data_IF_225495627890
#
_entry.id   IF_225495627890
#
_cell.length_a   1.000
_cell.length_b   1.000
_cell.length_c   1.000
_cell.angle_alpha   90.00
_cell.angle_beta   90.00
_cell.angle_gamma   90.00
#
_symmetry.space_group_name_H-M   'P 1'
#
loop_
_entity.id
_entity.type
_entity.pdbx_description
1 polymer ?
#
# COMPACT_ATOMS: atom_id res chain seq x y z
N UNK A 1 -5.85 26.03 13.91
CA UNK A 1 -5.91 25.63 11.97
C UNK A 1 -4.85 24.85 11.19
N UNK A 2 -5.49 23.42 11.81
CA UNK A 2 -4.70 22.47 11.67
C UNK A 2 -5.85 20.68 11.40
N UNK A 3 -6.63 20.78 10.93
CA UNK A 3 -7.26 19.71 10.32
C UNK A 3 -8.48 19.59 8.85
N UNK A 4 -8.37 20.82 8.71
CA UNK A 4 -8.93 21.13 7.40
C UNK A 4 -8.40 20.64 6.00
N UNK A 5 -6.71 20.20 6.16
CA UNK A 5 -6.02 19.21 5.00
C UNK A 5 -6.41 17.93 4.83
N UNK A 6 -6.57 17.08 6.15
CA UNK A 6 -6.90 15.73 6.40
C UNK A 6 -8.12 15.67 5.77
N UNK A 7 -9.26 15.88 5.68
CA UNK A 7 -10.43 16.01 5.50
C UNK A 7 -10.73 16.59 4.17
N UNK A 8 -10.26 17.18 3.81
CA UNK A 8 -10.49 17.63 1.88
C UNK A 8 -9.41 16.70 1.28
N UNK A 9 -8.47 15.59 2.02
CA UNK A 9 -7.89 14.65 0.98
C UNK A 9 -8.80 13.53 1.37
N UNK A 10 -9.57 12.83 2.34
CA UNK A 10 -10.45 12.08 2.56
C UNK A 10 -11.63 12.54 1.37
N UNK A 11 -12.00 13.44 1.46
CA UNK A 11 -13.00 13.88 0.45
C UNK A 11 -12.75 13.74 -1.08
N UNK A 12 -11.51 14.18 -1.33
CA UNK A 12 -10.65 13.89 -2.77
C UNK A 12 -11.22 12.31 -2.82
N UNK A 13 -10.58 11.58 -2.13
CA UNK A 13 -10.14 10.22 -2.19
C UNK A 13 -11.55 9.44 -2.20
N UNK A 14 -12.48 9.99 -1.55
CA UNK A 14 -13.68 9.46 -1.70
C UNK A 14 -14.45 9.48 -3.34
N UNK A 15 -14.34 10.60 -4.20
CA UNK A 15 -14.46 11.13 -5.18
C UNK A 15 -13.81 10.31 -5.90
N UNK A 16 -12.96 10.07 -6.11
CA UNK A 16 -11.80 9.40 -6.77
C UNK A 16 -12.30 7.47 -7.07
N UNK A 17 -13.33 7.24 -5.76
CA UNK A 17 -13.66 5.50 -5.21
C UNK A 17 -15.05 5.51 -6.16
N UNK A 18 -15.25 6.48 -5.95
CA UNK A 18 -17.12 6.83 -6.75
C UNK A 18 -17.02 6.64 -8.17
N UNK A 19 -16.27 7.68 -9.01
CA UNK A 19 -15.44 7.69 -9.93
C UNK A 19 -15.45 5.80 -10.52
N UNK A 20 -14.07 5.58 -10.04
CA UNK A 20 -13.79 4.57 -9.94
C UNK A 20 -14.47 3.16 -10.06
N UNK A 21 -15.08 3.20 -9.10
CA UNK A 21 -16.09 1.94 -8.37
C UNK A 21 -14.76 0.90 -7.71
N UNK A 22 -15.84 0.54 -6.43
CA UNK A 22 -14.12 -0.64 -5.68
C UNK A 22 -14.51 -1.42 -6.60
N UNK A 23 -14.84 -2.34 -7.45
CA UNK A 23 -14.52 -3.61 -8.25
C UNK A 23 -13.03 -3.01 -8.99
N UNK A 24 -12.90 -1.86 -9.54
CA UNK A 24 -11.42 -1.79 -10.44
C UNK A 24 -10.38 -1.19 -9.44
N UNK A 25 -10.98 -0.63 -8.14
CA UNK A 25 -9.85 -0.26 -7.50
C UNK A 25 -9.29 -1.54 -6.73
N UNK A 26 -10.14 -2.51 -6.33
CA UNK A 26 -9.98 -3.91 -6.51
C UNK A 26 -9.04 -4.89 -6.96
N UNK A 27 -9.26 -4.88 -8.37
CA UNK A 27 -8.46 -5.68 -9.01
C UNK A 27 -7.01 -4.78 -9.49
N UNK A 28 -6.73 -3.26 -9.97
CA UNK A 28 -5.32 -2.78 -9.45
C UNK A 28 -4.92 -2.99 -8.15
N UNK A 29 -5.46 -2.82 -7.23
CA UNK A 29 -4.87 -3.24 -5.60
C UNK A 29 -4.09 -4.75 -5.62
N UNK A 30 -5.35 -5.59 -6.17
CA UNK A 30 -4.95 -6.72 -6.00
C UNK A 30 -3.46 -7.33 -6.94
N UNK A 31 -3.60 -6.59 -8.13
CA UNK A 31 -2.59 -6.73 -9.16
C UNK A 31 -1.13 -6.12 -8.84
N UNK A 32 -1.27 -4.71 -8.48
CA UNK A 32 -0.24 -3.94 -7.85
C UNK A 32 0.30 -4.27 -6.11
N UNK A 33 -0.61 -5.05 -5.68
CA UNK A 33 -0.15 -5.64 -4.03
C UNK A 33 0.52 -7.14 -4.47
N UNK A 34 0.37 -7.75 -5.06
CA UNK A 34 0.59 -9.14 -5.71
C UNK A 34 2.43 -8.33 -5.91
N UNK A 35 2.30 -7.79 -6.99
CA UNK A 35 4.14 -7.44 -7.51
C UNK A 35 4.74 -6.58 -6.31
N UNK A 36 4.31 -5.99 -5.56
CA UNK A 36 4.97 -5.11 -4.62
C UNK A 36 5.75 -6.06 -3.58
N UNK A 37 4.42 -7.77 -3.23
CA UNK A 37 4.46 -8.23 -2.40
C UNK A 37 6.37 -8.93 -2.63
N UNK A 38 5.93 -9.05 -3.62
CA UNK A 38 7.07 -10.43 -4.25
C UNK A 38 8.26 -9.52 -4.15
N UNK A 39 8.50 -8.05 -4.68
CA UNK A 39 9.49 -6.97 -4.05
C UNK A 39 9.81 -6.91 -3.16
N UNK A 40 9.10 -7.13 -1.91
CA UNK A 40 9.45 -7.03 -0.95
C UNK A 40 10.11 -7.95 -0.07
N UNK A 41 9.42 -9.35 -0.83
CA UNK A 41 10.17 -10.79 -0.08
C UNK A 41 11.50 -10.68 -0.71
N UNK A 42 11.57 -10.03 -1.81
CA UNK A 42 13.39 -10.20 -2.89
C UNK A 42 14.39 -9.12 -2.01
N UNK A 43 13.62 -8.20 -1.67
CA UNK A 43 14.60 -7.57 -0.82
C UNK A 43 14.71 -7.95 0.05
N UNK A 44 13.70 -8.42 0.83
CA UNK A 44 14.16 -9.17 2.48
C UNK A 44 14.92 -10.62 2.29
N UNK A 45 14.74 -11.13 1.56
CA UNK A 45 15.68 -12.42 1.48
C UNK A 45 17.28 -12.31 1.01
N UNK A 46 16.93 -10.69 -0.36
CA UNK A 46 18.53 -10.34 -0.21
C UNK A 46 19.31 -9.72 1.01
N UNK A 47 18.60 -8.82 1.80
CA UNK A 47 19.21 -8.51 2.98
C UNK A 47 19.63 -10.03 3.71
N UNK A 48 21.27 -10.31 3.91
CA UNK A 48 21.99 -11.01 4.22
C UNK A 48 20.76 -11.16 5.92
N UNK A 49 20.61 -12.49 6.46
CA UNK A 49 20.12 -12.27 7.65
C UNK A 49 21.62 -12.57 8.40
N UNK A 50 21.45 -10.99 9.06
CA UNK A 50 22.16 -10.14 10.41
C UNK A 50 21.10 -11.45 11.39
N UNK A 51 22.24 -12.51 11.39
CA UNK A 51 22.32 -13.27 12.95
C UNK A 51 21.21 -13.13 13.85
N UNK A 52 19.92 -14.27 14.16
CA UNK A 52 19.43 -14.55 15.04
C UNK A 52 19.92 -15.94 15.41
N UNK A 53 21.03 -15.75 15.95
CA UNK A 53 21.69 -16.71 17.24
C UNK A 53 22.90 -15.93 17.90
N UNK A 54 22.18 -15.63 19.48
CA UNK A 54 22.22 -16.67 20.58
C UNK A 54 21.73 -16.11 21.75
N UNK A 55 21.02 -16.44 22.33
CA UNK A 55 20.86 -16.37 24.19
C UNK A 55 20.10 -17.53 24.12
#
# INVERSE_FOLDING_TARGET
>A
MGNMGVVEWLIILAVVLLIFGGGKLKSLGSDLGSSIKGFKKAVKDDEPKEEKEED
#
